data_IF_517596477133
#
_entry.id   IF_517596477133
#
_cell.length_a   1.000
_cell.length_b   1.000
_cell.length_c   1.000
_cell.angle_alpha   90.00
_cell.angle_beta   90.00
_cell.angle_gamma   90.00
#
_symmetry.space_group_name_H-M   'P 1'
#
loop_
_entity.id
_entity.type
_entity.pdbx_description
1 polymer ?
#
# COMPACT_ATOMS: atom_id res chain seq x y z
N UNK A 1 55.75 17.55 5.71
CA UNK A 1 54.57 17.68 6.89
C UNK A 1 53.75 17.97 5.36
N UNK A 2 53.10 17.03 5.24
CA UNK A 2 51.35 16.88 5.85
C UNK A 2 50.62 18.20 4.87
N UNK A 3 49.42 18.50 4.20
CA UNK A 3 48.41 16.50 4.12
C UNK A 3 47.82 16.84 3.10
N UNK A 4 47.50 15.58 2.10
CA UNK A 4 46.25 15.06 1.81
C UNK A 4 44.99 15.73 2.11
N UNK A 5 44.66 16.76 1.04
CA UNK A 5 42.88 16.99 1.18
C UNK A 5 42.16 15.88 0.10
N UNK A 6 41.71 14.80 1.26
CA UNK A 6 40.32 13.96 0.80
C UNK A 6 39.09 14.72 0.27
N UNK A 7 39.33 15.02 -0.45
CA UNK A 7 38.16 15.44 -1.47
C UNK A 7 36.95 14.04 -0.71
N UNK A 8 35.92 14.94 0.25
CA UNK A 8 34.57 14.30 0.27
C UNK A 8 33.76 13.70 -0.67
N UNK A 9 34.57 12.33 -1.08
CA UNK A 9 33.61 11.70 -2.26
C UNK A 9 32.20 11.61 -2.10
N UNK A 10 31.42 11.81 -3.17
CA UNK A 10 30.33 11.79 -3.02
C UNK A 10 29.36 10.59 -2.37
N UNK A 11 28.51 11.01 -1.43
CA UNK A 11 27.67 10.50 -0.43
C UNK A 11 26.71 10.51 -1.09
N UNK A 12 26.19 9.43 -2.00
CA UNK A 12 24.70 9.38 -2.85
C UNK A 12 23.62 10.35 -1.61
N UNK A 13 23.30 11.19 -2.41
CA UNK A 13 22.04 11.95 -1.45
C UNK A 13 21.09 10.93 -1.27
N UNK A 14 21.37 10.64 0.17
CA UNK A 14 20.26 9.35 0.83
C UNK A 14 18.47 9.92 0.68
N UNK A 15 18.36 9.09 -0.77
CA UNK A 15 16.56 8.77 -1.30
C UNK A 15 16.02 8.65 -0.31
N UNK A 16 15.36 9.96 0.47
CA UNK A 16 14.25 9.67 1.90
C UNK A 16 13.11 9.61 0.75
N UNK A 17 12.41 8.37 0.68
CA UNK A 17 10.66 8.03 0.33
C UNK A 17 10.37 8.60 1.61
N UNK A 18 9.13 9.32 1.01
CA UNK A 18 8.27 9.68 1.69
C UNK A 18 6.93 8.60 1.46
N UNK A 19 7.79 7.94 3.10
CA UNK A 19 6.81 6.46 3.59
C UNK A 19 6.00 6.80 4.72
N UNK A 20 5.11 6.57 4.57
CA UNK A 20 3.97 6.10 5.81
C UNK A 20 5.11 5.31 7.00
N UNK A 21 4.69 5.76 8.53
CA UNK A 21 5.11 5.30 9.75
C UNK A 21 4.39 3.50 9.87
N UNK A 22 5.01 2.63 10.12
CA UNK A 22 4.33 1.75 10.70
C UNK A 22 3.03 1.72 11.53
N UNK A 23 1.92 1.24 11.99
CA UNK A 23 1.36 1.49 12.99
C UNK A 23 2.05 0.73 14.19
N UNK A 24 1.84 1.54 15.02
CA UNK A 24 1.76 1.91 16.83
C UNK A 24 1.30 -0.28 17.29
N UNK A 25 0.50 -0.53 16.53
CA UNK A 25 -0.03 -2.03 17.00
C UNK A 25 0.90 -2.82 16.63
N UNK A 26 0.96 -2.92 14.70
CA UNK A 26 2.11 -3.70 14.02
C UNK A 26 3.36 -3.38 14.91
N UNK A 27 3.63 -2.49 15.68
CA UNK A 27 5.10 -2.76 15.96
C UNK A 27 5.63 -3.70 17.29
N UNK A 28 4.07 -3.30 18.07
CA UNK A 28 3.92 -4.41 19.28
C UNK A 28 3.76 -5.75 18.92
N UNK A 29 3.17 -6.26 17.96
CA UNK A 29 2.92 -7.17 18.12
C UNK A 29 3.64 -8.32 16.91
N UNK A 30 4.55 -9.12 17.48
CA UNK A 30 5.78 -9.77 16.84
C UNK A 30 4.93 -10.69 15.94
N UNK A 31 3.86 -11.10 15.62
CA UNK A 31 3.26 -11.87 14.95
C UNK A 31 2.71 -11.01 13.59
N UNK A 32 2.56 -9.36 13.14
CA UNK A 32 2.15 -8.69 12.30
C UNK A 32 2.66 -9.01 11.07
N UNK A 33 2.00 -9.03 10.46
CA UNK A 33 2.53 -9.27 8.65
C UNK A 33 2.04 -8.02 8.03
N UNK A 34 2.95 -7.41 7.41
CA UNK A 34 3.06 -6.18 6.29
C UNK A 34 1.88 -7.06 5.06
N UNK A 35 0.56 -6.82 4.50
CA UNK A 35 0.20 -7.54 3.63
C UNK A 35 -0.06 -6.59 2.01
N UNK A 36 0.14 -4.95 2.23
CA UNK A 36 -0.03 -4.36 1.41
C UNK A 36 0.45 -3.30 1.54
N UNK A 37 1.42 -2.45 0.56
CA UNK A 37 1.80 -1.26 0.73
C UNK A 37 1.57 -0.63 -0.57
N UNK A 38 1.35 0.84 -0.53
CA UNK A 38 0.85 1.42 -2.30
C UNK A 38 1.52 3.16 -2.24
N UNK A 39 2.07 2.77 -3.17
CA UNK A 39 2.77 4.33 -3.79
C UNK A 39 2.19 4.85 -4.74
N UNK A 40 2.02 6.39 -4.87
CA UNK A 40 2.04 6.73 -6.46
C UNK A 40 3.29 7.19 -6.62
N UNK A 41 3.87 7.11 -8.12
CA UNK A 41 5.58 6.99 -8.00
C UNK A 41 5.45 6.48 -9.60
N UNK A 42 6.57 7.69 -10.64
CA UNK A 42 6.32 7.60 -11.95
C UNK A 42 4.60 7.53 -12.82
N UNK A 43 4.45 8.59 -11.94
CA UNK A 43 2.58 8.93 -12.30
C UNK A 43 1.93 7.75 -12.52
N UNK A 44 1.78 6.83 -11.90
CA UNK A 44 1.37 5.45 -11.93
C UNK A 44 1.36 5.06 -10.54
N UNK A 45 0.58 4.07 -9.94
CA UNK A 45 -0.18 3.69 -8.87
C UNK A 45 1.08 2.53 -8.98
N UNK A 46 2.18 2.16 -8.10
CA UNK A 46 2.75 1.07 -7.67
C UNK A 46 2.24 0.31 -5.98
N UNK A 47 2.51 -1.07 -5.91
CA UNK A 47 2.63 -1.70 -5.03
C UNK A 47 3.22 -2.69 -4.04
N UNK A 48 3.32 -3.24 -3.36
CA UNK A 48 3.91 -4.67 -2.72
C UNK A 48 2.64 -5.07 -1.98
N UNK A 49 2.81 -6.36 -2.88
CA UNK A 49 2.03 -7.30 -2.37
C UNK A 49 2.24 -7.93 -1.44
N UNK A 50 1.82 -8.93 -0.18
CA UNK A 50 2.19 -10.25 0.40
C UNK A 50 1.12 -11.09 0.15
N UNK A 51 1.00 -12.53 -0.61
CA UNK A 51 -0.50 -12.91 -0.87
C UNK A 51 -0.04 -14.26 -0.75
N UNK A 52 -0.83 -15.20 -0.63
CA UNK A 52 -1.02 -16.64 -0.20
C UNK A 52 -1.05 -17.01 1.29
N UNK A 53 -1.65 -15.93 2.27
CA UNK A 53 -1.29 -16.42 3.81
C UNK A 53 -2.63 -17.16 3.81
N UNK A 54 -3.73 -16.82 3.05
CA UNK A 54 -5.10 -17.87 3.43
C UNK A 54 -5.19 -18.82 1.97
N UNK A 55 -3.71 -18.97 1.23
CA UNK A 55 -3.82 -19.85 0.39
C UNK A 55 -4.13 -21.20 0.33
N UNK A 56 -3.38 -21.47 1.82
CA UNK A 56 -2.58 -23.10 1.72
C UNK A 56 -4.20 -23.48 2.15
N UNK A 57 -5.58 -23.26 2.60
CA UNK A 57 -6.55 -23.55 2.84
C UNK A 57 -7.57 -23.24 1.40
N UNK A 58 -7.74 -22.49 0.71
CA UNK A 58 -8.12 -22.63 -0.78
C UNK A 58 -8.06 -21.04 -1.66
N UNK A 59 -8.28 -21.18 -2.51
CA UNK A 59 -8.10 -19.74 -3.11
C UNK A 59 -9.31 -18.94 -3.10
N UNK A 60 -10.09 -19.48 -2.57
CA UNK A 60 -11.78 -18.55 -2.23
C UNK A 60 -11.34 -17.91 -1.29
N UNK A 61 -10.67 -18.82 0.29
CA UNK A 61 -10.48 -17.97 1.20
C UNK A 61 -9.55 -16.71 1.06
N UNK A 62 -8.90 -16.81 0.41
CA UNK A 62 -7.74 -15.74 -0.32
C UNK A 62 -8.44 -14.47 -0.78
N UNK A 63 -8.82 -14.84 -1.97
CA UNK A 63 -10.15 -14.03 -2.40
C UNK A 63 -10.98 -13.37 -1.87
N UNK A 64 -11.60 -14.00 -0.45
CA UNK A 64 -12.39 -13.51 0.47
C UNK A 64 -11.59 -12.62 1.26
N UNK A 65 -10.73 -12.97 1.59
CA UNK A 65 -10.46 -12.30 2.81
C UNK A 65 -9.01 -11.00 2.28
N UNK A 66 -9.14 -10.99 0.71
CA UNK A 66 -8.37 -9.74 0.19
C UNK A 66 -10.06 -8.87 0.03
N UNK A 67 -11.04 -9.56 -0.30
CA UNK A 67 -12.58 -8.37 -0.66
C UNK A 67 -12.63 -8.05 1.21
N UNK A 68 -12.50 -8.90 1.93
CA UNK A 68 -12.86 -7.97 3.28
C UNK A 68 -11.74 -6.96 3.97
N UNK A 69 -10.59 -7.29 3.21
CA UNK A 69 -8.93 -6.43 3.76
C UNK A 69 -9.36 -4.74 2.78
N UNK A 70 -9.62 -4.98 1.34
CA UNK A 70 -10.28 -3.52 0.64
C UNK A 70 -11.67 -3.04 1.38
N UNK A 71 -12.40 -3.60 1.68
CA UNK A 71 -13.41 -3.12 2.43
C UNK A 71 -13.10 -2.50 3.63
N UNK A 72 -12.54 -2.93 4.51
CA UNK A 72 -11.93 -2.65 5.86
C UNK A 72 -11.16 -0.90 5.78
N UNK A 73 -10.29 -1.43 4.28
CA UNK A 73 -9.13 -0.01 3.90
C UNK A 73 -10.03 1.25 3.56
N UNK A 74 -10.90 0.66 2.56
CA UNK A 74 -12.28 1.64 2.11
C UNK A 74 -13.06 3.17 3.36
N UNK A 75 -12.95 1.77 4.49
CA UNK A 75 -14.12 2.24 5.65
C UNK A 75 -12.89 3.39 6.57
N UNK A 76 -11.69 3.08 6.33
CA UNK A 76 -10.53 3.68 7.02
C UNK A 76 -10.60 4.72 6.26
N UNK A 77 -10.51 4.99 4.90
CA UNK A 77 -10.62 6.35 4.43
C UNK A 77 -11.24 7.00 4.41
N UNK A 78 -13.15 6.66 4.32
CA UNK A 78 -14.02 7.17 4.75
C UNK A 78 -13.68 7.83 6.23
N UNK A 79 -13.45 7.38 7.24
CA UNK A 79 -13.06 7.81 8.17
C UNK A 79 -12.21 9.00 8.70
N UNK A 80 -10.93 8.75 8.07
CA UNK A 80 -9.91 9.83 7.59
C UNK A 80 -10.65 10.97 6.77
N UNK A 81 -11.55 10.83 5.70
CA UNK A 81 -12.07 11.69 5.13
C UNK A 81 -12.96 12.99 5.39
N UNK A 82 -14.18 11.98 6.54
CA UNK A 82 -14.63 12.24 7.40
C UNK A 82 -14.66 13.01 8.42
N UNK A 83 -13.38 12.77 9.05
CA UNK A 83 -12.24 13.67 10.07
C UNK A 83 -11.88 15.04 9.24
N UNK A 84 -11.38 15.00 8.17
CA UNK A 84 -11.06 15.93 7.89
C UNK A 84 -12.16 16.88 7.19
N UNK A 85 -13.39 17.03 7.22
CA UNK A 85 -14.76 17.81 7.19
C UNK A 85 -14.85 17.54 6.03
N UNK A 86 -14.59 16.47 4.80
CA UNK A 86 -14.67 16.81 3.66
C UNK A 86 -16.05 16.21 3.33
N UNK A 87 -17.33 15.99 4.53
CA UNK A 87 -18.50 15.32 4.65
C UNK A 87 -18.76 14.15 5.56
N UNK A 88 -20.53 14.20 5.69
CA UNK A 88 -20.41 13.06 6.47
C UNK A 88 -19.52 11.47 5.97
N UNK A 89 -19.53 10.57 6.83
CA UNK A 89 -18.80 9.54 6.72
C UNK A 89 -19.33 8.77 5.68
N UNK A 90 -20.96 8.50 6.13
CA UNK A 90 -21.61 7.10 5.44
C UNK A 90 -21.74 7.64 3.89
N UNK A 91 -21.60 8.95 3.25
CA UNK A 91 -22.02 9.11 2.29
C UNK A 91 -20.19 9.07 1.15
N UNK A 92 -19.08 9.61 2.10
CA UNK A 92 -18.23 9.39 1.50
C UNK A 92 -17.63 7.57 1.01
N UNK A 93 -17.98 6.82 2.33
CA UNK A 93 -18.03 5.66 2.16
C UNK A 93 -18.61 5.48 0.76
N UNK A 94 -20.28 5.33 0.72
CA UNK A 94 -21.01 5.16 -0.53
C UNK A 94 -20.22 5.52 -1.83
N UNK A 95 -19.57 7.08 -1.95
CA UNK A 95 -18.79 7.52 -3.63
C UNK A 95 -17.29 6.53 -2.90
N UNK A 96 -17.07 5.86 -2.52
CA UNK A 96 -15.37 5.39 -2.53
C UNK A 96 -16.02 4.05 -3.10
N UNK A 97 -17.17 3.01 -2.19
CA UNK A 97 -17.26 2.02 -2.67
C UNK A 97 -17.47 1.95 -4.41
N UNK A 98 -18.87 2.84 -4.77
CA UNK A 98 -19.07 3.39 -5.98
C UNK A 98 -17.80 3.78 -6.69
N UNK A 99 -17.41 3.80 -6.62
CA UNK A 99 -15.48 4.59 -7.60
C UNK A 99 -15.03 3.68 -8.01
N UNK A 100 -14.65 2.53 -6.64
CA UNK A 100 -14.17 0.92 -6.48
C UNK A 100 -14.76 0.21 -7.25
N UNK A 101 -16.24 0.12 -7.50
CA UNK A 101 -17.03 -1.11 -8.17
C UNK A 101 -17.11 -0.58 -9.72
N UNK A 102 -16.87 0.62 -9.70
CA UNK A 102 -16.32 1.34 -11.95
C UNK A 102 -15.44 0.55 -12.17
N UNK A 103 -14.45 1.46 -11.59
CA UNK A 103 -13.03 1.04 -11.96
C UNK A 103 -12.33 -0.94 -11.52
N UNK A 104 -13.28 -1.58 -10.90
CA UNK A 104 -13.06 -2.83 -11.09
C UNK A 104 -13.63 -3.55 -12.41
N UNK A 105 -14.86 -2.60 -12.93
CA UNK A 105 -14.82 -3.52 -13.93
C UNK A 105 -15.16 -2.82 -15.12
N UNK A 106 -14.53 -1.53 -14.59
CA UNK A 106 -13.97 -0.81 -16.11
C UNK A 106 -12.60 0.03 -15.87
N UNK A 107 -11.35 -1.14 -15.87
CA UNK A 107 -10.23 -0.44 -15.00
C UNK A 107 -9.83 1.04 -16.17
N UNK A 108 -8.81 1.72 -15.76
CA UNK A 108 -8.46 3.16 -16.23
C UNK A 108 -7.25 3.17 -16.22
N UNK A 109 -6.45 2.70 -15.49
CA UNK A 109 -5.14 2.45 -15.18
C UNK A 109 -4.67 1.22 -15.14
N UNK A 110 -2.70 1.36 -16.01
CA UNK A 110 -1.92 0.16 -16.26
C UNK A 110 -1.80 -0.23 -14.83
N UNK A 111 -1.74 -1.37 -14.60
CA UNK A 111 -1.69 -1.75 -12.98
C UNK A 111 0.28 -2.33 -13.55
N UNK A 112 1.14 -1.93 -12.79
CA UNK A 112 2.41 -2.07 -12.48
C UNK A 112 2.84 -2.59 -11.18
N UNK A 113 3.06 -4.26 -11.40
CA UNK A 113 3.28 -4.50 -9.93
C UNK A 113 4.04 -5.86 -10.21
N UNK A 114 5.49 -6.28 -9.91
CA UNK A 114 5.77 -7.71 -10.43
C UNK A 114 5.64 -8.62 -9.68
N UNK A 115 5.21 -10.08 -10.65
CA UNK A 115 4.88 -11.38 -10.36
C UNK A 115 6.34 -11.51 -9.56
N UNK A 116 6.48 -12.02 -8.57
CA UNK A 116 7.52 -12.69 -8.21
C UNK A 116 8.20 -13.66 -9.29
N UNK A 117 9.45 -13.67 -9.50
CA UNK A 117 10.76 -14.33 -10.47
C UNK A 117 10.08 -15.95 -10.20
N UNK A 118 9.00 -16.33 -10.91
CA UNK A 118 8.87 -17.93 -10.55
C UNK A 118 10.80 -18.67 -10.13
N UNK A 119 10.99 -18.76 -9.43
CA UNK A 119 12.04 -19.58 -8.71
C UNK A 119 11.61 -21.19 -9.10
N UNK A 120 12.68 -21.48 -10.03
CA UNK A 120 12.66 -22.94 -10.58
C UNK A 120 13.83 -23.86 -9.49
#
# INVERSE_FOLDING_TARGET
MRGRVHARSGMPEEVVMDALTVPAAALRDTSAVELARVWIAERGLHCSLKFGLYAEESVVMETTAWGIILADLAGHVADALSAEGMGPRSTLYEAIVGSFNVEATSPTAQRTGGAPAASG
#
